data_IF_227535385604
#
_entry.id   IF_227535385604
#
_cell.length_a   1.000
_cell.length_b   1.000
_cell.length_c   1.000
_cell.angle_alpha   90.00
_cell.angle_beta   90.00
_cell.angle_gamma   90.00
#
_symmetry.space_group_name_H-M   'P 1'
#
loop_
_entity.id
_entity.type
_entity.pdbx_description
1 polymer ?
#
# COMPACT_ATOMS: atom_id res chain seq x y z
N UNK A 1 -10.09 -39.71 36.23
CA UNK A 1 -9.65 -38.11 36.35
C UNK A 1 -8.37 -37.68 35.31
N UNK A 2 -9.57 -36.39 34.56
CA UNK A 2 -8.73 -36.08 33.75
C UNK A 2 -8.54 -34.67 33.77
N UNK A 3 -6.81 -35.22 33.29
CA UNK A 3 -6.35 -33.89 33.21
C UNK A 3 -5.48 -34.29 31.98
N UNK A 4 -5.91 -33.26 31.01
CA UNK A 4 -4.55 -33.26 29.97
C UNK A 4 -5.02 -31.91 29.42
N UNK A 5 -3.50 -31.34 29.56
CA UNK A 5 -2.96 -29.58 29.58
C UNK A 5 -3.84 -29.34 28.01
N UNK A 6 -4.44 -28.13 28.14
CA UNK A 6 -4.07 -27.28 26.80
C UNK A 6 -2.96 -26.59 26.21
N UNK A 7 -2.75 -26.42 24.94
CA UNK A 7 -1.17 -26.21 24.59
C UNK A 7 -1.09 -24.74 24.90
N UNK A 8 -0.50 -24.10 25.32
CA UNK A 8 0.02 -22.73 25.44
C UNK A 8 -0.64 -21.72 23.92
N UNK A 9 -1.18 -20.93 23.90
CA UNK A 9 -1.63 -20.02 22.83
C UNK A 9 0.13 -19.38 22.79
N UNK A 10 0.07 -19.83 21.39
CA UNK A 10 1.10 -19.26 20.31
C UNK A 10 1.15 -17.82 20.63
N UNK A 11 2.44 -17.41 20.99
CA UNK A 11 2.56 -15.94 21.22
C UNK A 11 3.01 -15.90 19.48
N UNK A 12 2.97 -15.00 19.29
CA UNK A 12 3.33 -14.67 17.68
C UNK A 12 5.14 -14.20 17.98
N UNK A 13 6.04 -15.02 17.55
CA UNK A 13 7.34 -14.83 17.17
C UNK A 13 7.61 -13.52 16.54
N UNK A 14 7.93 -12.64 16.76
CA UNK A 14 8.44 -11.25 16.65
C UNK A 14 9.47 -11.84 16.05
N UNK A 15 9.96 -11.55 14.48
CA UNK A 15 10.60 -11.53 13.37
C UNK A 15 11.46 -10.29 13.32
N UNK A 16 12.39 -10.65 14.23
CA UNK A 16 13.57 -9.44 14.20
C UNK A 16 13.82 -9.11 13.04
N UNK A 17 13.71 -7.96 12.36
CA UNK A 17 14.33 -7.71 11.16
C UNK A 17 12.92 -7.20 10.06
N UNK A 18 11.95 -7.27 9.99
CA UNK A 18 11.42 -6.50 9.11
C UNK A 18 11.02 -5.15 9.14
N UNK A 19 11.82 -4.74 8.48
CA UNK A 19 11.70 -2.74 8.51
C UNK A 19 10.31 -2.72 8.36
N UNK A 20 9.68 -1.60 9.07
CA UNK A 20 8.51 -1.01 9.39
C UNK A 20 8.23 -0.72 7.98
N UNK A 21 7.57 -0.54 7.20
CA UNK A 21 7.10 -0.14 5.62
C UNK A 21 5.28 0.53 6.23
N UNK A 22 5.37 1.71 5.61
CA UNK A 22 3.95 2.36 5.93
C UNK A 22 2.70 2.79 5.13
N UNK A 23 3.48 1.44 4.07
CA UNK A 23 2.38 0.85 2.89
C UNK A 23 2.25 -0.49 3.07
N UNK A 24 0.94 -1.15 2.76
CA UNK A 24 0.90 -2.31 2.99
C UNK A 24 -0.49 -2.60 1.36
N UNK A 25 -0.39 -3.53 1.45
CA UNK A 25 -1.88 -4.61 -0.03
C UNK A 25 -2.04 -5.62 0.80
N UNK A 26 -3.54 -5.28 0.50
CA UNK A 26 -4.46 -5.87 1.15
C UNK A 26 -4.10 -7.53 -0.49
N UNK A 27 -4.39 -8.93 0.45
CA UNK A 27 -4.11 -9.65 -0.74
C UNK A 27 -4.79 -9.35 -1.95
N UNK A 28 -6.34 -9.26 -2.32
CA UNK A 28 -7.28 -8.67 -3.20
C UNK A 28 -6.31 -7.52 -4.25
N UNK A 29 -5.55 -6.82 -3.31
CA UNK A 29 -4.86 -5.40 -3.97
C UNK A 29 -3.59 -6.26 -4.86
N UNK A 30 -2.85 -7.35 -3.72
CA UNK A 30 -1.72 -7.45 -4.57
C UNK A 30 -1.85 -8.72 -5.65
N UNK A 31 -2.98 -9.26 -5.83
CA UNK A 31 -3.73 -10.38 -6.78
C UNK A 31 -3.54 -9.42 -8.28
N UNK A 32 -4.35 -8.20 -7.85
CA UNK A 32 -4.41 -7.79 -9.06
C UNK A 32 -3.39 -6.59 -9.90
N UNK A 33 -2.92 -5.97 -8.66
CA UNK A 33 -1.28 -5.70 -8.87
C UNK A 33 -0.34 -6.79 -9.82
N UNK A 34 -0.87 -8.06 -9.36
CA UNK A 34 0.10 -8.98 -10.32
C UNK A 34 -0.39 -9.13 -11.26
N UNK A 35 -1.35 -9.09 -11.82
CA UNK A 35 -2.06 -9.01 -13.48
C UNK A 35 -2.28 -7.76 -14.02
N UNK A 36 -1.25 -6.66 -13.27
CA UNK A 36 -1.58 -5.57 -14.11
C UNK A 36 -0.31 -5.74 -14.16
N UNK A 37 0.72 -5.92 -13.59
CA UNK A 37 2.31 -6.09 -14.12
C UNK A 37 2.61 -7.19 -14.95
N UNK A 38 2.04 -8.05 -15.20
CA UNK A 38 2.22 -8.78 -16.32
C UNK A 38 1.49 -8.33 -17.63
N UNK A 39 0.29 -7.66 -17.46
CA UNK A 39 -0.01 -7.12 -18.91
C UNK A 39 0.86 -5.58 -19.17
N UNK A 40 1.09 -4.80 -18.26
CA UNK A 40 1.62 -3.39 -18.34
C UNK A 40 3.19 -2.89 -18.64
N UNK A 41 3.90 -4.07 -17.80
CA UNK A 41 5.36 -4.06 -17.60
C UNK A 41 5.50 -3.49 -16.22
N UNK A 42 6.27 -2.45 -15.78
CA UNK A 42 6.64 -2.12 -14.58
C UNK A 42 5.50 -1.33 -13.76
N UNK A 43 5.09 -0.69 -12.34
CA UNK A 43 4.22 -0.45 -11.99
C UNK A 43 4.62 0.73 -11.29
N UNK A 44 3.78 1.38 -10.70
CA UNK A 44 4.06 2.48 -9.47
C UNK A 44 2.83 3.06 -9.44
N UNK A 45 2.63 3.21 -8.10
CA UNK A 45 1.45 4.09 -7.40
C UNK A 45 1.83 5.33 -7.36
N UNK A 46 0.60 6.85 -7.52
CA UNK A 46 0.89 7.86 -6.89
C UNK A 46 -0.63 8.47 -6.60
N UNK A 47 -0.12 8.90 -5.13
CA UNK A 47 -1.51 9.70 -4.15
C UNK A 47 -1.19 11.03 -4.21
N UNK A 48 -1.85 11.47 -4.79
CA UNK A 48 -2.76 13.25 -4.30
C UNK A 48 -3.43 13.38 -3.97
N UNK A 49 -3.59 14.42 -3.23
CA UNK A 49 -4.72 15.07 -2.10
C UNK A 49 -6.15 15.42 -2.62
N UNK A 50 -6.47 15.16 -4.17
CA UNK A 50 -7.35 16.19 -4.58
C UNK A 50 -8.73 15.84 -4.52
N UNK A 51 -9.81 16.91 -4.96
CA UNK A 51 -10.91 17.04 -4.28
C UNK A 51 -12.11 16.33 -5.33
N UNK A 52 -11.81 16.10 -6.29
CA UNK A 52 -13.30 15.27 -7.31
C UNK A 52 -12.86 13.18 -7.17
N UNK A 53 -12.10 12.97 -6.32
CA UNK A 53 -12.00 11.68 -6.34
C UNK A 53 -10.63 10.90 -5.22
N UNK A 54 -10.09 12.36 -5.04
CA UNK A 54 -8.59 12.41 -4.50
C UNK A 54 -8.52 12.27 -3.27
N UNK A 55 -8.47 10.83 -2.65
CA UNK A 55 -7.56 10.10 -1.78
C UNK A 55 -7.68 8.63 -2.28
N UNK A 56 -8.18 8.07 -3.54
CA UNK A 56 -7.97 7.38 -3.78
C UNK A 56 -6.16 6.82 -4.62
N UNK A 57 -5.35 6.15 -4.29
CA UNK A 57 -4.15 5.80 -4.97
C UNK A 57 -4.59 5.12 -6.38
N UNK A 58 -3.72 5.87 -7.23
CA UNK A 58 -4.16 5.59 -9.07
C UNK A 58 -2.57 4.57 -9.14
N UNK A 59 -2.99 3.56 -9.98
CA UNK A 59 -2.17 2.93 -10.07
C UNK A 59 -1.48 3.03 -12.07
N UNK A 60 -0.07 2.75 -12.16
CA UNK A 60 0.68 3.80 -13.59
C UNK A 60 1.54 2.69 -14.01
N UNK A 61 2.03 2.56 -15.28
CA UNK A 61 2.81 1.93 -15.48
C UNK A 61 4.02 2.80 -14.80
N UNK A 62 5.11 2.71 -14.71
CA UNK A 62 6.18 2.41 -13.78
C UNK A 62 7.26 4.58 -15.09
N UNK A 63 6.88 5.48 -14.28
CA UNK A 63 7.26 5.99 -15.24
C UNK A 63 6.38 7.27 -16.22
N UNK A 64 5.44 6.36 -16.21
CA UNK A 64 4.27 7.46 -17.03
C UNK A 64 3.95 8.61 -16.09
N UNK A 65 3.53 8.52 -15.02
CA UNK A 65 3.34 9.62 -13.75
C UNK A 65 4.77 10.19 -13.52
N UNK A 66 5.19 11.75 -13.46
CA UNK A 66 6.38 12.18 -13.18
C UNK A 66 5.89 12.43 -12.32
N UNK A 67 6.97 11.78 -11.71
CA UNK A 67 7.02 12.12 -9.84
C UNK A 67 8.12 13.40 -9.92
N UNK A 68 8.57 14.46 -8.76
CA UNK A 68 9.40 15.25 -8.46
C UNK A 68 9.60 15.75 -7.06
N UNK A 69 10.30 16.66 -6.69
CA UNK A 69 10.77 17.47 -5.17
C UNK A 69 9.15 17.41 -4.55
N UNK A 70 7.98 17.63 -5.59
CA UNK A 70 6.88 17.88 -4.76
C UNK A 70 6.02 16.35 -4.17
N UNK A 71 7.15 15.45 -4.19
CA UNK A 71 6.29 13.86 -4.22
C UNK A 71 7.25 13.11 -2.68
N UNK A 72 7.07 12.26 -2.19
CA UNK A 72 7.51 11.65 -0.87
C UNK A 72 7.14 10.06 -1.52
N UNK A 73 8.34 9.32 -1.84
CA UNK A 73 8.42 8.06 -1.94
C UNK A 73 8.13 7.22 -0.64
N UNK A 74 7.04 6.79 -0.18
CA UNK A 74 6.59 6.31 1.32
C UNK A 74 7.22 5.34 1.67
N UNK A 75 7.12 4.62 -0.23
CA UNK A 75 7.20 2.58 -0.05
C UNK A 75 7.80 2.13 -0.75
N UNK A 76 8.37 1.15 -0.81
CA UNK A 76 8.95 0.09 -2.15
C UNK A 76 7.71 -1.49 -1.78
N UNK A 77 7.17 -1.60 -2.17
CA UNK A 77 6.15 -2.76 -2.44
C UNK A 77 6.35 -3.83 -3.10
N UNK A 78 6.54 -4.39 -1.85
CA UNK A 78 7.38 -6.29 -2.74
C UNK A 78 5.79 -7.35 -2.44
N UNK A 79 5.70 -7.83 -3.69
CA UNK A 79 4.75 -8.50 -3.89
C UNK A 79 5.12 -9.88 -4.24
N UNK A 80 4.74 -10.63 -3.29
CA UNK A 80 4.97 -12.39 -3.90
C UNK A 80 4.65 -12.59 -5.71
N UNK A 81 5.42 -13.00 -6.35
CA UNK A 81 5.82 -13.22 -8.03
C UNK A 81 5.77 -12.40 -8.38
N UNK A 82 6.03 -11.00 -8.10
CA UNK A 82 6.53 -9.85 -8.62
C UNK A 82 7.95 -9.73 -8.73
N UNK A 83 8.73 -9.82 -9.64
CA UNK A 83 9.84 -9.47 -9.09
C UNK A 83 10.90 -8.23 -8.84
N UNK A 84 10.47 -7.03 -9.25
CA UNK A 84 10.94 -5.57 -8.59
C UNK A 84 9.75 -4.85 -8.22
N UNK A 85 9.84 -4.37 -6.69
CA UNK A 85 9.12 -3.78 -5.83
C UNK A 85 8.46 -2.52 -6.74
N UNK A 86 7.49 -2.21 -6.61
CA UNK A 86 6.46 -1.42 -7.12
C UNK A 86 6.85 -0.28 -6.27
N UNK A 87 6.95 0.96 -6.45
CA UNK A 87 7.25 2.52 -5.67
C UNK A 87 5.93 3.04 -5.60
N UNK A 88 5.76 3.38 -4.40
CA UNK A 88 4.25 4.59 -4.01
C UNK A 88 5.03 5.34 -3.55
N UNK A 89 3.98 6.63 -3.90
CA UNK A 89 4.27 7.85 -3.83
C UNK A 89 2.98 8.59 -3.44
N UNK A 90 3.16 9.80 -2.72
CA UNK A 90 2.41 10.47 -2.15
C UNK A 90 2.63 12.35 -2.32
N UNK A 91 1.89 13.36 -2.76
CA UNK A 91 2.02 14.53 -2.87
C UNK A 91 2.59 14.89 -1.21
N UNK A 92 3.73 15.94 -1.23
CA UNK A 92 4.41 16.11 -0.20
C UNK A 92 2.90 16.71 0.82
N UNK A 93 1.80 17.37 0.29
CA UNK A 93 1.33 18.30 1.04
C UNK A 93 0.03 16.89 1.58
N UNK A 94 -0.07 15.75 0.90
CA UNK A 94 -1.07 15.11 1.68
C UNK A 94 -0.24 14.24 2.48
N UNK A 95 1.21 13.84 2.40
CA UNK A 95 1.85 13.01 3.16
C UNK A 95 1.94 13.99 4.32
N UNK A 96 1.78 15.06 4.72
CA UNK A 96 2.08 15.84 5.75
C UNK A 96 0.92 15.80 6.73
N UNK A 97 -0.14 15.49 6.17
CA UNK A 97 -1.40 15.11 6.61
C UNK A 97 -1.84 13.93 7.47
N UNK A 98 -0.93 12.73 6.69
CA UNK A 98 -0.68 11.53 6.67
C UNK A 98 0.26 10.73 7.46
N UNK A 99 0.87 11.62 8.04
CA UNK A 99 2.82 11.31 8.54
C UNK A 99 2.36 10.79 9.28
N UNK A 100 1.67 10.43 9.82
CA UNK A 100 1.06 9.90 11.09
C UNK A 100 0.12 8.19 11.12
N UNK A 101 -0.06 7.90 9.93
CA UNK A 101 -0.81 7.09 9.70
C UNK A 101 -0.09 6.00 8.66
N UNK A 102 -0.35 4.62 9.44
CA UNK A 102 -0.25 3.37 8.54
C UNK A 102 -1.35 3.33 7.26
N UNK A 103 -0.74 3.05 6.44
CA UNK A 103 -1.60 2.77 4.92
C UNK A 103 -1.84 1.66 4.36
N UNK A 104 -2.63 0.96 4.01
CA UNK A 104 -3.39 -0.16 3.40
C UNK A 104 -4.40 -0.10 1.96
N UNK A 105 -3.29 -0.31 1.23
CA UNK A 105 -3.91 -0.25 -0.18
C UNK A 105 -4.73 -1.56 -0.41
N UNK A 106 -6.13 -1.16 -0.69
CA UNK A 106 -7.23 -2.00 -0.65
C UNK A 106 -7.64 -2.08 -2.61
N UNK A 107 -8.47 -2.81 -2.81
CA UNK A 107 -9.32 -3.24 -3.85
C UNK A 107 -10.98 -3.20 -3.62
N UNK A 108 -11.61 -2.71 -4.38
CA UNK A 108 -13.20 -3.12 -4.35
C UNK A 108 -14.14 -2.54 -5.93
N UNK A 109 -15.18 -3.17 -6.29
CA UNK A 109 -15.92 -2.96 -7.08
C UNK A 109 -16.33 -1.36 -7.26
N UNK A 110 -16.30 -0.80 -8.39
CA UNK A 110 -16.42 0.66 -8.30
C UNK A 110 -15.35 1.25 -9.54
N UNK A 111 -16.21 2.56 -9.99
CA UNK A 111 -15.12 3.25 -11.21
C UNK A 111 -13.86 3.96 -10.62
N UNK A 112 -12.92 3.38 -10.87
CA UNK A 112 -11.82 4.25 -10.95
C UNK A 112 -11.84 5.05 -11.36
N UNK A 113 -10.57 6.19 -11.22
CA UNK A 113 -9.96 7.09 -11.71
C UNK A 113 -9.55 6.98 -13.30
N UNK A 114 -10.13 7.52 -14.51
CA UNK A 114 -10.00 6.81 -15.89
C UNK A 114 -8.38 6.81 -16.42
N UNK A 115 -7.71 6.99 -15.56
CA UNK A 115 -5.98 7.01 -15.65
C UNK A 115 -5.28 6.05 -15.05
N UNK A 116 -6.06 5.24 -13.78
CA UNK A 116 -6.02 4.21 -13.35
C UNK A 116 -5.95 3.03 -14.14
N UNK A 117 -5.04 2.26 -14.44
CA UNK A 117 -4.29 1.05 -15.00
C UNK A 117 -6.04 -0.21 -14.95
N UNK A 118 -6.34 -0.15 -13.11
CA UNK A 118 -7.49 -1.25 -13.07
C UNK A 118 -8.70 -0.59 -13.23
N UNK A 119 -9.28 0.66 -14.14
CA UNK A 119 -10.78 1.01 -14.09
C UNK A 119 -11.24 0.46 -15.21
N UNK A 120 -10.67 -0.51 -16.17
CA UNK A 120 -11.46 -0.92 -17.51
C UNK A 120 -11.83 -2.68 -16.61
N UNK A 121 -11.46 -2.60 -15.29
CA UNK A 121 -11.80 -4.10 -14.79
C UNK A 121 -12.76 -3.90 -13.55
N UNK A 122 -13.31 -2.72 -13.55
CA UNK A 122 -14.40 -2.28 -13.26
C UNK A 122 -14.29 -2.16 -11.49
N UNK A 123 -13.18 -2.20 -11.00
CA UNK A 123 -12.75 -2.34 -9.64
C UNK A 123 -12.41 -0.84 -9.48
N UNK A 124 -11.52 -0.29 -8.44
CA UNK A 124 -10.85 0.86 -8.03
C UNK A 124 -9.75 0.58 -6.70
N UNK A 125 -8.68 1.31 -6.67
CA UNK A 125 -7.93 0.93 -5.36
C UNK A 125 -8.42 1.98 -3.91
N UNK A 126 -8.27 1.67 -2.96
CA UNK A 126 -9.17 2.39 -2.08
C UNK A 126 -7.80 2.70 -1.03
N UNK A 127 -7.31 3.44 -0.27
CA UNK A 127 -6.69 3.15 1.02
C UNK A 127 -7.66 3.61 1.97
N UNK A 128 -6.67 2.21 2.99
CA UNK A 128 -7.64 2.11 4.31
C UNK A 128 -6.26 2.78 5.50
N UNK A 129 -7.00 3.51 6.16
CA UNK A 129 -5.89 4.00 7.32
C UNK A 129 -6.01 3.64 8.50
N UNK A 130 -5.01 3.64 8.93
CA UNK A 130 -4.78 3.65 10.46
C UNK A 130 -3.85 4.76 11.08
N UNK A 131 -3.69 5.18 12.53
CA UNK A 131 -3.05 5.73 13.45
C UNK A 131 -1.71 4.66 13.34
N UNK A 132 -0.14 5.20 13.65
CA UNK A 132 0.97 4.53 13.55
C UNK A 132 0.96 4.15 15.19
N UNK A 133 1.57 2.84 15.32
CA UNK A 133 1.86 2.50 17.15
C UNK A 133 3.25 3.64 17.68
N UNK A 134 2.92 3.03 18.72
CA UNK A 134 4.59 3.69 19.19
C UNK A 134 5.70 3.11 18.64
N UNK A 135 5.85 1.60 18.40
CA UNK A 135 6.55 1.15 17.75
C UNK A 135 7.04 1.88 16.41
N UNK A 136 6.01 1.35 15.51
CA UNK A 136 5.96 2.13 13.83
C UNK A 136 6.79 3.67 13.65
N UNK A 137 6.17 4.52 15.36
CA UNK A 137 6.00 5.91 14.85
C UNK A 137 7.60 6.45 14.97
N UNK A 138 8.38 5.30 15.86
CA UNK A 138 9.67 4.92 16.30
C UNK A 138 10.62 4.71 15.52
N UNK A 139 10.10 3.90 14.32
CA UNK A 139 10.48 3.16 13.39
C UNK A 139 11.24 3.79 12.34
N UNK A 140 9.64 4.94 11.79
CA UNK A 140 9.59 5.79 11.16
C UNK A 140 10.33 7.25 11.31
N UNK A 141 10.42 7.42 12.21
CA UNK A 141 10.74 8.61 13.13
C UNK A 141 9.63 10.38 12.59
N UNK A 142 8.78 9.93 12.90
CA UNK A 142 8.01 10.78 12.97
C UNK A 142 7.11 11.24 14.02
#
# INVERSE_FOLDING_TARGET
MSRSSAPPAGGARREPGRAVSRVALTAEAARLVRRLREEHGPLMFHQSGGCCDGSSPMCFPYGEFRTGSSDVRLAELAVEGVAEPIGFWMSADQFERWRHTHLTVDVVPGRGSGFSLEAPEGVRFLIRSRLLTDEETRCLGT
#
